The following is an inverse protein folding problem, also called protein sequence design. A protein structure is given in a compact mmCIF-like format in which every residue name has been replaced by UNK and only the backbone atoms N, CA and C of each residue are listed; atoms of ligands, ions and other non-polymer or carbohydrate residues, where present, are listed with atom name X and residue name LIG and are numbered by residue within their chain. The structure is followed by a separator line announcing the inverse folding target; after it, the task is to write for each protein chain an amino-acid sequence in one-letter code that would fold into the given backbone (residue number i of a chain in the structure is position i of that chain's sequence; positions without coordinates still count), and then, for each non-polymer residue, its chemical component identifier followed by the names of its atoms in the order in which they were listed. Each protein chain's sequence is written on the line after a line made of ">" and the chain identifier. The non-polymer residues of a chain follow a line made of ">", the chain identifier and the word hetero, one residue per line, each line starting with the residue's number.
data_IF_473243299771
#
_entry.id   IF_473243299771
#
_cell.length_a   1.000
_cell.length_b   1.000
_cell.length_c   1.000
_cell.angle_alpha   90.00
_cell.angle_beta   90.00
_cell.angle_gamma   90.00
#
_symmetry.space_group_name_H-M   'P 1'
#
loop_
_entity.id
_entity.type
_entity.pdbx_description
1 polymer ?
#
# COMPACT_ATOMS: atom_id res chain seq x y z
N UNK A 1 16.47 -2.24 6.18
CA UNK A 1 16.63 -2.49 5.34
C UNK A 1 18.39 -1.88 5.02
N UNK A 2 18.44 -0.22 4.95
CA UNK A 2 19.22 0.86 4.62
C UNK A 2 20.79 0.39 5.57
N UNK A 3 20.31 -0.05 6.77
CA UNK A 3 21.58 -0.16 7.36
C UNK A 3 21.80 -1.41 7.39
N UNK A 4 21.34 -2.52 6.73
CA UNK A 4 21.91 -3.14 6.02
C UNK A 4 22.76 -2.92 5.09
N UNK A 5 22.85 -2.14 4.20
CA UNK A 5 22.62 -1.71 2.54
C UNK A 5 21.73 -1.42 1.83
N UNK A 6 21.10 -1.34 2.01
CA UNK A 6 19.61 -1.79 1.25
C UNK A 6 19.88 -0.17 0.41
N UNK A 7 19.34 0.38 -0.67
CA UNK A 7 18.96 1.94 -1.34
C UNK A 7 17.38 1.60 -1.01
N UNK A 8 16.94 2.20 -0.91
CA UNK A 8 15.10 2.07 -0.84
C UNK A 8 14.63 2.71 -2.18
N UNK A 9 14.16 1.66 -2.63
CA UNK A 9 13.65 2.72 -4.01
C UNK A 9 12.19 3.23 -3.87
N UNK A 10 11.24 2.13 -3.06
CA UNK A 10 9.75 2.50 -3.01
C UNK A 10 9.42 1.95 -1.28
N UNK A 11 8.42 2.69 -0.90
CA UNK A 11 7.39 1.51 0.49
C UNK A 11 6.02 1.76 -0.34
N UNK A 12 5.36 0.29 -0.44
CA UNK A 12 3.64 0.52 -0.07
C UNK A 12 2.87 0.11 1.16
N UNK A 13 1.87 0.35 1.22
CA UNK A 13 1.10 -0.29 2.30
C UNK A 13 -0.07 -0.93 1.67
N UNK A 14 -0.05 -2.33 1.71
CA UNK A 14 -0.46 -3.36 1.15
C UNK A 14 -2.05 -3.62 1.21
N UNK A 15 -2.47 -2.69 2.05
CA UNK A 15 -3.78 -2.55 2.22
C UNK A 15 -4.38 -1.20 2.25
N UNK A 16 -3.36 0.39 2.32
CA UNK A 16 -3.80 1.45 2.06
C UNK A 16 -4.01 1.40 3.05
N UNK A 17 -5.34 2.96 2.18
CA UNK A 17 -6.42 2.91 3.27
C UNK A 17 -7.87 1.95 3.47
N UNK A 18 -7.52 1.09 2.74
CA UNK A 18 -8.58 -0.11 2.91
C UNK A 18 -8.58 -0.99 4.44
N UNK A 19 -7.27 -0.77 4.75
CA UNK A 19 -6.63 -1.38 6.37
C UNK A 19 -7.87 -1.32 6.93
N UNK A 20 -8.44 -2.90 7.47
CA UNK A 20 -9.30 -3.10 8.83
C UNK A 20 -11.04 -3.02 8.45
N UNK A 21 -11.23 -2.36 6.94
CA UNK A 21 -12.67 -2.02 6.19
C UNK A 21 -13.02 -3.46 5.68
N UNK A 22 -12.45 -4.62 6.01
CA UNK A 22 -12.88 -5.74 5.51
C UNK A 22 -14.58 -5.76 4.70
N UNK A 23 -15.78 -5.51 5.49
CA UNK A 23 -16.78 -5.57 5.21
C UNK A 23 -17.41 -4.22 4.37
N UNK A 24 -16.90 -2.96 4.75
CA UNK A 24 -16.90 -2.42 4.07
C UNK A 24 -16.73 -2.14 2.30
N UNK A 25 -15.32 -2.86 2.30
CA UNK A 25 -14.82 -3.21 0.70
C UNK A 25 -15.73 -4.27 0.63
N UNK A 26 -15.88 -5.25 0.96
CA UNK A 26 -16.93 -6.27 0.47
C UNK A 26 -18.66 -5.68 -0.27
N UNK A 27 -19.03 -4.48 0.37
CA UNK A 27 -20.66 -4.33 0.14
C UNK A 27 -19.97 -3.00 -1.28
N UNK A 28 -18.62 -2.27 -0.71
CA UNK A 28 -18.16 -1.70 -1.96
C UNK A 28 -18.03 -2.42 -3.27
N UNK A 29 -17.53 -3.66 -3.53
CA UNK A 29 -17.23 -4.62 -4.17
C UNK A 29 -18.34 -4.86 -5.19
N UNK A 30 -19.76 -4.97 -4.70
CA UNK A 30 -21.03 -5.57 -5.63
C UNK A 30 -21.06 -4.43 -6.61
N UNK A 31 -20.76 -3.20 -6.70
CA UNK A 31 -20.62 -2.15 -7.30
C UNK A 31 -18.92 -1.78 -8.34
N UNK A 32 -19.25 -2.56 -9.26
CA UNK A 32 -17.99 -2.30 -10.08
C UNK A 32 -17.52 -1.17 -10.49
N UNK A 33 -18.17 -0.04 -10.89
CA UNK A 33 -17.49 1.04 -10.94
C UNK A 33 -16.92 1.47 -9.88
N UNK A 34 -17.76 2.05 -8.63
CA UNK A 34 -17.09 2.21 -7.19
C UNK A 34 -16.09 1.05 -6.82
N UNK A 35 -16.02 0.42 -7.25
CA UNK A 35 -14.82 -0.59 -6.59
C UNK A 35 -14.03 -0.17 -6.90
N UNK A 36 -13.65 -0.14 -8.89
CA UNK A 36 -12.42 0.43 -9.64
C UNK A 36 -12.12 1.38 -9.17
N UNK A 37 -13.05 2.39 -8.39
CA UNK A 37 -12.51 3.95 -8.44
C UNK A 37 -12.02 3.63 -7.05
N UNK A 38 -12.69 3.07 -6.29
CA UNK A 38 -11.41 2.86 -5.35
C UNK A 38 -10.41 2.15 -4.99
N UNK A 39 -10.05 1.09 -6.02
CA UNK A 39 -8.79 0.92 -5.87
C UNK A 39 -7.66 1.76 -6.97
N UNK A 40 -8.25 2.77 -7.23
CA UNK A 40 -7.49 3.53 -7.89
C UNK A 40 -7.37 4.61 -7.03
N UNK A 41 -8.07 4.84 -5.73
CA UNK A 41 -7.40 5.17 -4.64
C UNK A 41 -6.67 4.88 -3.81
N UNK A 42 -6.61 3.39 -3.22
CA UNK A 42 -5.49 2.81 -2.89
C UNK A 42 -4.40 2.95 -3.45
N UNK A 43 -4.14 2.55 -4.75
CA UNK A 43 -2.83 2.84 -5.60
C UNK A 43 -2.32 4.25 -5.43
N UNK A 44 -3.42 4.89 -5.81
CA UNK A 44 -2.72 6.21 -5.63
C UNK A 44 -2.00 7.29 -4.26
N UNK A 45 -2.47 5.95 -2.92
CA UNK A 45 -2.13 6.63 -1.69
C UNK A 45 -1.31 5.84 -0.95
N UNK A 46 -1.24 4.32 -1.58
CA UNK A 46 -0.66 3.66 -0.82
C UNK A 46 0.90 4.09 -0.72
N UNK A 47 1.65 4.84 -1.11
CA UNK A 47 3.44 5.06 -0.67
C UNK A 47 3.14 6.56 0.13
N UNK A 48 1.84 7.00 0.47
CA UNK A 48 1.58 7.88 1.69
C UNK A 48 2.03 7.90 2.93
N UNK A 49 3.31 8.74 3.28
CA UNK A 49 4.06 8.42 4.51
C UNK A 49 2.83 7.98 6.08
N UNK A 50 1.91 8.80 6.31
CA UNK A 50 0.55 9.09 6.78
C UNK A 50 0.10 7.53 6.75
N UNK A 51 -0.01 6.89 5.26
CA UNK A 51 -0.53 5.47 5.33
C UNK A 51 -0.18 4.52 5.91
N UNK A 52 1.42 4.84 5.37
CA UNK A 52 2.36 3.52 5.37
C UNK A 52 2.41 3.28 7.00
N UNK A 53 2.82 4.47 7.76
CA UNK A 53 2.57 4.64 9.07
C UNK A 53 1.69 3.42 9.75
N UNK A 54 0.37 3.32 9.16
CA UNK A 54 -1.04 2.78 10.18
C UNK A 54 -0.74 1.47 9.30
N UNK A 55 -0.30 1.37 8.30
CA UNK A 55 -0.12 -0.50 7.51
C UNK A 55 0.06 -1.30 8.23
N UNK A 56 -0.83 -2.09 8.55
CA UNK A 56 -0.57 -4.02 9.00
C UNK A 56 0.72 -4.78 7.82
N UNK A 57 1.11 -4.49 6.89
CA UNK A 57 1.75 -5.07 6.09
C UNK A 57 2.57 -3.54 4.85
N UNK A 58 3.74 -3.92 5.21
CA UNK A 58 4.26 -2.96 3.78
C UNK A 58 4.93 -3.91 2.61
N UNK A 59 4.78 -3.60 1.86
CA UNK A 59 6.18 -3.92 0.68
C UNK A 59 7.16 -2.93 0.58
N UNK A 60 8.05 -3.48 0.54
CA UNK A 60 9.26 -2.91 0.91
C UNK A 60 9.97 -3.25 -0.91
N UNK A 61 10.41 -1.84 -1.17
CA UNK A 61 11.19 -2.19 -2.69
C UNK A 61 12.37 -1.00 -2.45
N UNK A 62 13.83 -2.65 -2.21
CA UNK A 62 14.82 -1.85 -1.87
C UNK A 62 15.97 -2.37 -3.28
N UNK A 63 17.02 -1.43 -3.79
CA UNK A 63 18.22 -1.81 -4.37
C UNK A 63 18.73 -2.50 -3.87
N UNK A 64 19.37 -4.03 -3.89
CA UNK A 64 20.60 -4.60 -3.46
C UNK A 64 21.68 -3.95 -3.56
N UNK A 65 22.67 -3.08 -2.71
CA UNK A 65 24.04 -2.54 -2.95
C UNK A 65 24.69 -3.38 -3.90
N UNK A 66 25.60 -2.60 -5.12
CA UNK A 66 25.51 -2.87 -6.22
C UNK A 66 27.54 -4.08 -5.38
N UNK A 67 27.71 -4.77 -6.72
CA UNK A 67 29.42 -5.10 -5.66
C UNK A 67 30.35 -4.04 -5.76
#
# INVERSE_FOLDING_TARGET
>A
YEEAGAETISMAAQEGVAGGLRDGCRQLAENQKAWQHFVQVVLATCEDPTILGGSEHTLYIGRKPGP
#
